data_IF_857030505461
#
_entry.id   IF_857030505461
#
_cell.length_a   1.000
_cell.length_b   1.000
_cell.length_c   1.000
_cell.angle_alpha   90.00
_cell.angle_beta   90.00
_cell.angle_gamma   90.00
#
_symmetry.space_group_name_H-M   'P 1'
#
loop_
_entity.id
_entity.type
_entity.pdbx_description
1 polymer ?
#
# COMPACT_ATOMS: atom_id res chain seq x y z
N UNK A 1 -16.13 37.96 -18.74
CA UNK A 1 -15.56 36.61 -18.26
C UNK A 1 -14.39 35.56 -18.53
N UNK A 2 -13.35 35.26 -17.91
CA UNK A 2 -12.28 34.67 -19.28
C UNK A 2 -12.53 32.92 -19.09
N UNK A 3 -12.28 33.42 -20.65
CA UNK A 3 -12.54 31.82 -21.24
C UNK A 3 -11.40 30.75 -20.37
N UNK A 4 -11.70 29.66 -19.43
CA UNK A 4 -11.29 28.89 -18.88
C UNK A 4 -10.68 27.78 -20.16
N UNK A 5 -9.56 28.15 -20.40
CA UNK A 5 -8.79 27.49 -21.91
C UNK A 5 -9.14 25.73 -21.24
N UNK A 6 -9.74 25.23 -21.95
CA UNK A 6 -10.21 23.23 -21.45
C UNK A 6 -9.03 22.72 -22.33
N UNK A 7 -8.04 22.10 -22.02
CA UNK A 7 -7.68 21.06 -22.36
C UNK A 7 -8.66 19.73 -22.54
N UNK A 8 -8.48 19.60 -24.04
CA UNK A 8 -9.78 18.06 -23.68
C UNK A 8 -8.78 17.08 -23.06
N UNK A 9 -9.76 16.50 -22.48
CA UNK A 9 -9.00 15.27 -21.47
C UNK A 9 -8.81 14.49 -22.33
N UNK A 10 -7.34 14.39 -22.84
CA UNK A 10 -6.52 12.67 -23.47
C UNK A 10 -7.40 11.58 -23.00
N UNK A 11 -7.55 10.46 -23.77
CA UNK A 11 -8.13 9.51 -23.19
C UNK A 11 -7.12 8.78 -22.51
N UNK A 12 -6.59 9.21 -21.76
CA UNK A 12 -5.50 8.24 -21.15
C UNK A 12 -6.37 7.72 -19.80
N UNK A 13 -6.23 6.82 -19.44
CA UNK A 13 -7.18 5.97 -18.56
C UNK A 13 -7.34 6.58 -17.16
N UNK A 14 -8.93 7.11 -17.33
CA UNK A 14 -9.25 8.04 -16.26
C UNK A 14 -8.88 7.77 -14.70
N UNK A 15 -8.86 6.59 -14.64
CA UNK A 15 -8.45 5.57 -13.37
C UNK A 15 -7.00 5.84 -13.00
N UNK A 16 -6.00 5.38 -13.87
CA UNK A 16 -4.51 5.32 -13.99
C UNK A 16 -3.42 6.53 -13.99
N UNK A 17 -4.48 7.29 -14.53
CA UNK A 17 -3.77 8.72 -14.80
C UNK A 17 -3.36 9.43 -13.37
N UNK A 18 -3.98 9.69 -12.15
CA UNK A 18 -3.58 10.09 -11.38
C UNK A 18 -2.57 9.00 -10.45
N UNK A 19 -2.70 7.62 -10.59
CA UNK A 19 -2.02 6.96 -10.55
C UNK A 19 -0.44 6.93 -10.77
N UNK A 20 -0.08 7.15 -12.33
CA UNK A 20 0.87 7.70 -12.80
C UNK A 20 1.42 8.49 -12.71
N UNK A 21 1.12 9.83 -12.59
CA UNK A 21 1.43 11.08 -12.22
C UNK A 21 1.76 10.82 -10.88
N UNK A 22 1.65 10.44 -10.04
CA UNK A 22 2.13 10.70 -8.42
C UNK A 22 3.16 9.06 -8.30
N UNK A 23 3.85 8.85 -9.13
CA UNK A 23 4.78 7.18 -9.52
C UNK A 23 5.32 7.48 -7.99
N UNK A 24 6.34 8.76 -7.95
CA UNK A 24 7.20 9.00 -6.59
C UNK A 24 6.53 8.38 -5.16
N UNK A 25 5.05 8.59 -4.75
CA UNK A 25 4.61 8.26 -3.49
C UNK A 25 4.58 6.84 -3.73
N UNK A 26 3.84 6.30 -4.62
CA UNK A 26 3.56 4.79 -4.68
C UNK A 26 5.30 4.13 -4.93
N UNK A 27 6.49 4.47 -5.34
CA UNK A 27 8.00 3.91 -5.11
C UNK A 27 8.02 3.77 -3.74
N UNK A 28 7.77 5.00 -2.98
CA UNK A 28 8.06 5.12 -1.41
C UNK A 28 7.14 4.44 -0.71
N UNK A 29 6.02 3.84 -0.75
CA UNK A 29 5.13 3.02 -0.03
C UNK A 29 5.91 1.57 -0.56
N UNK A 30 6.03 1.02 -1.84
CA UNK A 30 6.86 0.18 -2.18
C UNK A 30 8.66 -0.53 -1.81
N UNK A 31 8.63 0.83 -1.64
CA UNK A 31 10.33 0.78 -0.99
C UNK A 31 10.00 0.58 0.88
N UNK A 32 9.22 1.22 1.28
CA UNK A 32 9.30 0.89 2.59
C UNK A 32 8.22 -0.27 2.81
N UNK A 33 7.55 -0.73 2.62
CA UNK A 33 6.95 -2.50 2.07
C UNK A 33 8.21 -3.57 2.08
N UNK A 34 9.45 -3.09 1.29
CA UNK A 34 10.31 -4.01 0.93
C UNK A 34 10.75 -4.29 2.38
N UNK A 35 11.47 -3.58 2.87
CA UNK A 35 11.74 -2.77 4.55
C UNK A 35 11.03 -3.94 4.96
N UNK A 36 9.74 -3.71 5.12
CA UNK A 36 9.44 -4.15 6.22
C UNK A 36 9.11 -5.46 6.12
N UNK A 37 9.32 -6.24 5.05
CA UNK A 37 9.01 -7.36 4.58
C UNK A 37 10.87 -7.90 4.90
N UNK A 38 11.75 -7.22 4.65
CA UNK A 38 13.09 -7.87 5.39
C UNK A 38 13.12 -7.68 6.46
N UNK A 39 12.31 -6.95 7.51
CA UNK A 39 12.27 -6.89 8.54
C UNK A 39 12.21 -7.77 9.48
N UNK A 40 10.85 -8.53 8.49
CA UNK A 40 10.06 -9.83 9.14
C UNK A 40 10.54 -11.14 8.66
N UNK A 41 12.00 -10.82 7.98
CA UNK A 41 12.88 -12.09 7.62
C UNK A 41 13.66 -12.35 8.91
N UNK A 42 14.06 -10.85 8.91
CA UNK A 42 15.23 -10.82 10.99
C UNK A 42 14.59 -11.73 11.48
N UNK A 43 12.68 -11.54 11.99
CA UNK A 43 12.15 -11.46 13.34
C UNK A 43 12.53 -13.14 12.85
N UNK A 44 12.26 -13.58 11.58
CA UNK A 44 12.13 -15.07 11.79
C UNK A 44 13.05 -15.87 12.14
N UNK A 45 14.11 -15.45 11.60
CA UNK A 45 15.54 -15.84 11.72
C UNK A 45 15.91 -15.68 12.90
N UNK A 46 15.74 -14.58 13.54
CA UNK A 46 15.63 -14.28 15.05
C UNK A 46 14.95 -15.76 15.89
N UNK A 47 14.18 -15.74 15.58
CA UNK A 47 13.10 -17.07 16.76
C UNK A 47 14.39 -18.20 16.49
N UNK A 48 13.87 -18.64 14.85
CA UNK A 48 14.87 -19.99 14.33
C UNK A 48 16.35 -20.47 15.34
N UNK A 49 17.18 -18.90 15.25
CA UNK A 49 18.51 -19.58 15.91
C UNK A 49 18.52 -19.57 17.34
N UNK A 50 17.08 -18.73 17.87
CA UNK A 50 17.22 -18.91 19.45
C UNK A 50 16.79 -20.68 19.81
N UNK A 51 15.72 -20.77 18.89
CA UNK A 51 15.25 -22.42 19.41
C UNK A 51 16.31 -23.39 18.92
N UNK A 52 16.88 -23.07 18.02
CA UNK A 52 17.71 -24.33 17.05
C UNK A 52 19.56 -24.12 17.94
N UNK A 53 19.89 -23.05 18.34
CA UNK A 53 21.08 -22.73 19.49
C UNK A 53 20.85 -22.07 20.29
N UNK A 54 20.32 -21.64 20.62
CA UNK A 54 20.50 -20.76 21.95
C UNK A 54 19.92 -21.61 23.33
N UNK A 55 18.80 -22.01 22.74
CA UNK A 55 17.97 -23.01 24.20
C UNK A 55 18.74 -24.47 24.56
N UNK A 56 19.19 -25.12 23.38
CA UNK A 56 19.97 -26.41 23.51
C UNK A 56 21.12 -26.41 24.12
N UNK A 57 22.24 -24.99 23.90
CA UNK A 57 23.30 -24.73 24.35
C UNK A 57 23.51 -24.23 25.55
N UNK A 58 21.77 -23.81 25.95
CA UNK A 58 22.66 -22.79 27.21
C UNK A 58 23.08 -21.46 27.18
N UNK A 59 23.07 -21.01 25.52
CA UNK A 59 24.18 -19.58 25.04
C UNK A 59 23.37 -18.56 25.98
N UNK A 60 23.23 -18.13 26.92
CA UNK A 60 22.76 -16.58 27.60
C UNK A 60 23.23 -15.62 27.19
N UNK A 61 24.56 -15.89 26.67
CA UNK A 61 25.29 -14.24 25.92
C UNK A 61 25.04 -14.18 24.84
N UNK A 62 24.69 -15.28 23.98
CA UNK A 62 24.32 -15.24 22.44
C UNK A 62 22.89 -14.81 22.60
N UNK A 63 22.34 -15.33 23.28
CA UNK A 63 20.91 -14.91 23.75
C UNK A 63 20.50 -13.51 23.92
N UNK A 64 21.22 -12.41 24.99
CA UNK A 64 21.47 -11.26 24.99
C UNK A 64 21.68 -10.06 23.75
N UNK A 65 22.85 -10.68 22.82
CA UNK A 65 23.45 -10.42 21.86
C UNK A 65 21.98 -10.41 20.89
N UNK A 66 21.78 -11.22 20.65
CA UNK A 66 20.50 -11.48 18.96
C UNK A 66 19.51 -10.64 19.53
N UNK A 67 18.94 -10.23 21.02
CA UNK A 67 17.84 -10.03 21.87
C UNK A 67 17.92 -8.39 21.79
N UNK A 68 19.27 -8.01 21.48
CA UNK A 68 19.33 -6.39 21.46
C UNK A 68 19.55 -6.19 20.07
N UNK A 69 19.81 -7.24 19.04
CA UNK A 69 19.94 -6.61 17.27
C UNK A 69 18.38 -7.10 17.06
N UNK A 70 17.75 -7.70 17.60
CA UNK A 70 16.09 -7.85 17.18
C UNK A 70 15.38 -6.91 17.67
N UNK A 71 15.53 -5.99 18.82
CA UNK A 71 14.83 -4.58 19.35
C UNK A 71 15.20 -3.96 18.28
N UNK A 72 16.57 -3.65 18.37
CA UNK A 72 16.82 -2.40 16.84
C UNK A 72 16.15 -2.75 15.70
N UNK A 73 16.14 -4.16 14.93
CA UNK A 73 15.54 -4.55 13.82
C UNK A 73 13.77 -4.02 14.37
N UNK A 74 13.10 -4.31 15.01
CA UNK A 74 11.40 -3.89 15.93
C UNK A 74 11.18 -2.43 15.44
N UNK A 75 12.27 -1.51 16.19
CA UNK A 75 12.05 -0.12 16.19
C UNK A 75 12.19 -0.01 14.82
N UNK A 76 13.01 -0.21 13.86
CA UNK A 76 13.47 0.43 12.54
C UNK A 76 11.48 -0.48 11.96
N UNK A 77 11.47 -1.76 11.87
CA UNK A 77 10.42 -2.21 11.17
C UNK A 77 9.10 -1.51 11.53
N UNK A 78 8.91 -0.76 13.03
CA UNK A 78 7.83 0.14 13.64
C UNK A 78 7.58 1.03 13.01
N UNK A 79 9.07 1.97 12.53
CA UNK A 79 9.46 3.33 11.95
C UNK A 79 8.92 3.12 10.42
N UNK A 80 9.03 2.09 9.78
CA UNK A 80 8.96 1.75 8.20
C UNK A 80 7.31 1.77 8.55
N UNK A 81 6.63 0.78 9.00
CA UNK A 81 5.35 0.61 8.89
C UNK A 81 4.69 2.26 9.45
N UNK A 82 4.84 2.99 10.46
CA UNK A 82 4.73 4.67 10.52
C UNK A 82 4.58 5.53 8.71
N UNK A 83 5.66 5.34 8.22
CA UNK A 83 5.90 5.74 6.79
C UNK A 83 5.18 5.60 6.08
N UNK A 84 5.10 3.91 5.87
CA UNK A 84 3.67 3.32 5.18
C UNK A 84 3.10 3.99 4.98
N UNK A 85 2.44 3.95 6.66
CA UNK A 85 0.70 4.44 6.65
C UNK A 85 0.47 6.25 5.73
N UNK A 86 1.57 6.70 6.41
CA UNK A 86 1.32 8.05 5.87
C UNK A 86 2.18 8.71 4.52
N UNK A 87 2.39 7.82 3.75
CA UNK A 87 2.12 8.19 2.56
C UNK A 87 1.31 7.00 1.77
N UNK A 88 0.58 6.50 2.17
CA UNK A 88 -0.62 5.28 1.68
C UNK A 88 -1.86 6.61 1.82
N UNK A 89 -1.51 7.01 2.57
CA UNK A 89 -2.71 8.27 3.65
C UNK A 89 -2.53 9.56 2.08
N UNK A 90 -1.27 9.85 2.27
CA UNK A 90 -0.78 10.58 1.15
C UNK A 90 -1.20 10.45 -0.56
N UNK A 91 -0.98 9.13 -0.48
CA UNK A 91 -1.49 8.77 -2.12
C UNK A 91 -3.10 8.81 -2.34
N UNK A 92 -3.70 8.35 -0.96
CA UNK A 92 -4.90 8.37 -1.31
C UNK A 92 -5.91 9.38 -1.02
N UNK A 93 -5.26 10.14 -0.48
CA UNK A 93 -5.97 11.55 -0.66
C UNK A 93 -5.85 12.48 -1.94
N UNK A 94 -4.67 12.48 -2.74
CA UNK A 94 -4.19 12.69 -3.76
C UNK A 94 -5.23 12.55 -4.76
N UNK A 95 -5.51 11.08 -4.93
CA UNK A 95 -6.67 10.16 -5.70
C UNK A 95 -7.54 10.53 -5.46
N UNK A 96 -8.58 10.81 -4.03
CA UNK A 96 -9.29 11.07 -3.85
C UNK A 96 -9.57 12.76 -4.33
N UNK A 97 -9.11 13.49 -4.43
CA UNK A 97 -9.08 14.70 -5.01
C UNK A 97 -9.48 14.83 -6.56
N UNK A 98 -8.38 14.35 -7.37
CA UNK A 98 -8.58 14.29 -8.77
C UNK A 98 -10.01 13.25 -9.28
N UNK A 99 -10.03 12.29 -8.65
CA UNK A 99 -11.23 11.43 -8.87
C UNK A 99 -12.47 12.14 -8.46
N UNK A 100 -12.74 12.66 -7.49
CA UNK A 100 -13.73 13.53 -7.16
C UNK A 100 -14.18 14.54 -8.18
N UNK A 101 -13.16 15.27 -8.57
CA UNK A 101 -13.16 16.61 -9.46
C UNK A 101 -13.77 15.93 -10.88
N UNK A 102 -13.22 14.58 -11.18
CA UNK A 102 -13.41 14.19 -12.88
C UNK A 102 -14.78 13.67 -12.44
N UNK A 103 -15.13 13.31 -11.25
CA UNK A 103 -17.04 12.70 -11.58
C UNK A 103 -17.41 13.94 -11.03
N UNK A 104 -17.48 14.64 -10.54
CA UNK A 104 -18.23 16.30 -10.38
C UNK A 104 -18.14 16.80 -11.90
N UNK A 105 -16.78 16.77 -13.04
CA UNK A 105 -17.04 17.27 -14.03
C UNK A 105 -17.96 16.65 -15.03
N UNK A 106 -17.70 15.13 -14.96
CA UNK A 106 -18.82 14.16 -15.39
C UNK A 106 -20.14 14.38 -15.32
N UNK A 107 -20.93 14.69 -13.86
CA UNK A 107 -21.76 14.50 -13.96
C UNK A 107 -22.57 16.08 -14.32
N UNK A 108 -21.45 17.04 -14.14
CA UNK A 108 -22.30 18.27 -14.40
C UNK A 108 -22.51 18.16 -16.20
N UNK A 109 -21.48 17.03 -17.14
CA UNK A 109 -21.68 17.85 -18.32
C UNK A 109 -23.06 16.75 -18.90
N UNK A 110 -23.45 15.75 -17.75
CA UNK A 110 -24.34 15.05 -18.51
C UNK A 110 -25.78 15.05 -18.02
N UNK A 111 -26.14 16.15 -19.02
CA UNK A 111 -27.65 16.01 -19.17
C UNK A 111 -28.71 14.98 -18.52
N UNK A 112 -28.49 13.76 -19.08
CA UNK A 112 -29.32 12.88 -19.21
C UNK A 112 -29.25 12.66 -16.97
N UNK A 113 -27.97 12.28 -16.81
CA UNK A 113 -27.82 12.81 -15.33
C UNK A 113 -28.60 13.24 -14.31
N UNK A 114 -28.36 14.75 -14.96
CA UNK A 114 -29.15 16.23 -13.97
C UNK A 114 -30.20 15.70 -14.05
N UNK A 115 -31.37 15.26 -14.70
CA UNK A 115 -32.44 15.61 -15.12
C UNK A 115 -33.42 13.78 -14.47
N UNK A 116 -32.42 13.01 -13.35
CA UNK A 116 -32.71 11.85 -12.58
C UNK A 116 -33.25 12.77 -11.42
N UNK A 117 -34.02 11.82 -10.63
CA UNK A 117 -33.95 12.18 -9.80
C UNK A 117 -33.29 12.05 -8.68
N UNK A 118 -32.97 12.84 -7.38
CA UNK A 118 -31.38 13.14 -6.84
C UNK A 118 -30.61 11.70 -5.94
N UNK A 119 -31.90 10.87 -5.52
CA UNK A 119 -31.57 9.62 -5.18
C UNK A 119 -30.73 9.02 -5.68
N UNK A 120 -30.79 8.80 -7.51
CA UNK A 120 -30.15 7.91 -8.03
C UNK A 120 -28.76 8.40 -8.38
N UNK A 121 -28.52 9.90 -8.38
CA UNK A 121 -27.30 10.85 -8.51
C UNK A 121 -26.53 10.70 -7.13
N UNK A 122 -27.15 10.59 -6.06
CA UNK A 122 -27.03 10.12 -4.58
C UNK A 122 -26.24 8.94 -4.60
N UNK A 123 -27.08 7.65 -5.14
CA UNK A 123 -26.42 6.17 -5.05
C UNK A 123 -25.45 5.84 -5.86
N UNK A 124 -25.06 6.87 -7.18
CA UNK A 124 -23.64 6.21 -8.08
C UNK A 124 -22.56 7.27 -6.94
N UNK A 125 -22.84 8.26 -6.42
CA UNK A 125 -21.58 9.36 -5.88
C UNK A 125 -21.37 8.21 -4.67
N UNK A 126 -22.10 7.66 -4.10
CA UNK A 126 -21.99 6.43 -3.22
C UNK A 126 -21.29 5.02 -3.58
N UNK A 127 -21.42 4.79 -4.14
CA UNK A 127 -21.12 3.50 -4.94
C UNK A 127 -19.94 4.14 -5.15
N UNK A 128 -19.49 4.98 -5.96
CA UNK A 128 -17.93 5.31 -6.37
C UNK A 128 -17.44 5.91 -5.09
N UNK A 129 -17.61 6.38 -4.17
CA UNK A 129 -16.99 6.61 -2.51
C UNK A 129 -16.39 5.01 -2.14
N UNK A 130 -17.61 3.62 -2.09
CA UNK A 130 -17.20 2.73 -1.44
C UNK A 130 -16.28 2.04 -2.62
N UNK A 131 -15.89 2.12 -4.21
CA UNK A 131 -14.81 1.79 -5.08
C UNK A 131 -13.38 2.45 -4.55
N UNK A 132 -13.70 3.83 -4.48
CA UNK A 132 -12.38 4.38 -4.27
C UNK A 132 -11.97 4.23 -2.54
N UNK A 133 -12.63 4.05 -1.63
CA UNK A 133 -11.72 3.59 -0.31
C UNK A 133 -11.25 2.21 -0.47
N UNK A 134 -11.99 1.04 -1.47
CA UNK A 134 -11.46 -0.22 -1.75
C UNK A 134 -10.56 -0.39 -2.26
N UNK A 135 -9.99 0.66 -3.45
CA UNK A 135 -9.09 0.78 -4.28
C UNK A 135 -7.79 1.46 -3.75
N UNK A 136 -8.22 2.29 -3.15
CA UNK A 136 -7.23 3.38 -2.45
C UNK A 136 -6.51 2.78 -1.08
N UNK A 137 -6.88 1.99 0.11
CA UNK A 137 -6.89 1.61 1.42
C UNK A 137 -6.33 0.13 1.22
N UNK A 138 -6.98 -0.91 0.55
CA UNK A 138 -6.61 -2.01 1.16
C UNK A 138 -6.21 -2.69 0.36
N UNK A 139 -6.16 -2.58 -1.28
CA UNK A 139 -6.10 -3.74 -2.55
C UNK A 139 -4.65 -2.94 -2.86
N UNK A 140 -4.57 -1.73 -2.88
CA UNK A 140 -3.40 -1.68 -3.31
C UNK A 140 -2.17 -2.04 -2.34
N UNK A 141 -2.11 -1.71 -1.18
CA UNK A 141 -1.11 -2.42 -0.28
C UNK A 141 -1.67 -4.25 0.07
N UNK A 142 -2.35 -4.81 -0.65
CA UNK A 142 -2.44 -6.03 -0.72
C UNK A 142 -1.49 -6.81 -1.88
N UNK A 143 -1.83 -5.62 -2.72
CA UNK A 143 -0.76 -5.81 -3.99
C UNK A 143 0.66 -5.89 -4.16
N UNK A 144 0.77 -4.48 -3.55
CA UNK A 144 2.23 -4.29 -3.05
C UNK A 144 2.96 -5.70 -2.54
N UNK A 145 2.38 -6.18 -1.49
CA UNK A 145 3.28 -7.31 -0.53
C UNK A 145 2.60 -8.46 -1.16
N UNK A 146 1.62 -9.09 -2.29
CA UNK A 146 1.74 -10.02 -3.04
C UNK A 146 3.20 -10.94 -3.31
N UNK A 147 4.10 -9.68 -4.37
CA UNK A 147 5.32 -10.08 -4.68
C UNK A 147 5.76 -10.83 -4.09
N UNK A 148 5.98 -9.96 -2.44
CA UNK A 148 6.62 -10.69 -1.51
C UNK A 148 6.43 -11.89 -0.63
N UNK A 149 5.19 -12.30 -0.97
CA UNK A 149 4.81 -13.66 -0.34
C UNK A 149 5.41 -14.83 -1.22
N UNK A 150 5.13 -14.50 -2.20
CA UNK A 150 6.02 -15.63 -3.47
C UNK A 150 7.62 -15.71 -3.17
N UNK A 151 8.25 -14.57 -2.48
CA UNK A 151 9.36 -14.25 -2.75
C UNK A 151 9.64 -14.91 -1.08
N UNK A 152 9.01 -14.92 -0.16
CA UNK A 152 8.47 -15.60 1.20
C UNK A 152 8.88 -17.48 0.77
N UNK A 153 8.17 -17.73 0.54
CA UNK A 153 7.71 -19.01 -0.36
C UNK A 153 9.10 -19.76 -0.88
N UNK A 154 9.90 -18.86 -1.62
CA UNK A 154 11.12 -19.13 -2.46
C UNK A 154 12.37 -19.54 -1.29
N UNK A 155 12.17 -18.28 -0.42
CA UNK A 155 13.03 -18.40 0.89
C UNK A 155 13.04 -19.44 1.56
N UNK A 156 11.56 -19.61 1.98
CA UNK A 156 11.42 -21.14 2.80
C UNK A 156 11.83 -22.35 2.34
N UNK A 157 11.55 -22.11 0.77
CA UNK A 157 11.91 -23.77 -0.05
C UNK A 157 13.43 -24.12 0.21
N UNK A 158 14.24 -22.84 -0.20
CA UNK A 158 15.83 -22.98 0.05
C UNK A 158 16.35 -22.83 1.38
N UNK A 159 15.52 -22.69 1.98
CA UNK A 159 15.80 -23.12 3.58
C UNK A 159 15.11 -24.90 3.81
N UNK A 160 13.71 -25.16 3.84
CA UNK A 160 13.37 -25.74 4.26
C UNK A 160 13.82 -27.51 3.16
N UNK A 161 14.63 -27.44 2.03
CA UNK A 161 14.47 -28.09 1.19
C UNK A 161 13.30 -28.55 0.72
N UNK A 162 13.12 -29.65 -0.54
CA UNK A 162 11.88 -30.33 -0.71
C UNK A 162 11.62 -31.21 0.55
N UNK A 163 10.41 -31.25 0.68
CA UNK A 163 9.58 -31.76 1.82
C UNK A 163 8.61 -32.90 1.39
#
# INVERSE_FOLDING_TARGET
MPEKNYKPLRKDHWFFGPIIKNKKLYIQVMAASAFINVFALFSAFYIMVVYDRVIPNNAIESLIALTVGILVVVVFDFAMKVLRGLYTDKASAMVDIEVSENLFDRISRNEELINQPTGAVSAVVKEFDLLKDFIASASFVAFVDLPFIFFFLFVLYGIGGPV
#
